data_IF_589348573745
#
_entry.id   IF_589348573745
#
_cell.length_a   1.000
_cell.length_b   1.000
_cell.length_c   1.000
_cell.angle_alpha   90.00
_cell.angle_beta   90.00
_cell.angle_gamma   90.00
#
_symmetry.space_group_name_H-M   'P 1'
#
loop_
_entity.id
_entity.type
_entity.pdbx_description
1 polymer ?
#
# COMPACT_ATOMS: atom_id res chain seq x y z
N UNK A 1 -12.85 4.51 20.37
CA UNK A 1 -11.67 5.18 20.73
C UNK A 1 -10.81 5.69 20.21
N UNK A 2 -9.71 4.97 19.26
CA UNK A 2 -8.81 5.35 18.90
C UNK A 2 -9.15 6.45 17.25
N UNK A 3 -10.27 6.53 16.63
CA UNK A 3 -11.05 7.60 15.98
C UNK A 3 -10.53 7.39 14.39
N UNK A 4 -9.66 7.09 13.90
CA UNK A 4 -8.96 6.41 12.51
C UNK A 4 -10.55 5.83 11.58
N UNK A 5 -10.52 6.26 10.89
CA UNK A 5 -12.07 5.97 9.94
C UNK A 5 -11.16 4.91 9.14
N UNK A 6 -9.79 5.01 8.71
CA UNK A 6 -9.41 4.02 8.05
C UNK A 6 -9.13 2.71 8.62
N UNK A 7 -9.24 2.84 9.94
CA UNK A 7 -8.55 1.56 11.01
C UNK A 7 -10.01 0.87 11.59
N UNK A 8 -11.27 1.74 11.39
CA UNK A 8 -12.44 1.20 11.80
C UNK A 8 -13.03 0.57 10.35
N UNK A 9 -13.06 1.14 9.85
CA UNK A 9 -13.56 0.63 8.18
C UNK A 9 -12.54 -1.16 8.20
N UNK A 10 -11.11 -0.83 8.12
CA UNK A 10 -10.33 -2.11 7.91
C UNK A 10 -10.80 -3.05 9.25
N UNK A 11 -11.06 -2.50 10.54
CA UNK A 11 -11.78 -3.65 11.49
C UNK A 11 -12.99 -4.03 11.01
N UNK A 12 -14.11 -3.37 10.50
CA UNK A 12 -15.54 -3.92 10.19
C UNK A 12 -15.22 -5.12 8.82
N UNK A 13 -14.38 -4.92 8.45
CA UNK A 13 -14.17 -5.87 7.29
C UNK A 13 -13.40 -7.26 7.69
N UNK A 14 -12.55 -6.79 8.52
CA UNK A 14 -12.32 -8.00 9.26
C UNK A 14 -13.18 -8.99 10.49
N UNK A 15 -13.43 -8.28 10.61
CA UNK A 15 -15.76 -8.67 11.79
C UNK A 15 -16.15 -9.36 10.98
N UNK A 16 -16.74 -8.94 9.44
CA UNK A 16 -17.09 -9.24 8.66
C UNK A 16 -16.85 -10.49 7.80
N UNK A 17 -15.45 -10.75 7.84
CA UNK A 17 -15.33 -11.89 7.11
C UNK A 17 -14.58 -12.86 8.36
N UNK A 18 -14.48 -12.77 9.44
CA UNK A 18 -13.94 -13.66 10.74
C UNK A 18 -15.11 -14.41 11.27
N UNK A 19 -16.17 -13.40 10.91
CA UNK A 19 -17.54 -13.80 11.52
C UNK A 19 -17.47 -13.71 12.79
N UNK A 20 -18.50 -13.73 13.97
CA UNK A 20 -18.30 -13.89 15.29
C UNK A 20 -17.90 -15.36 15.91
N UNK A 21 -18.17 -16.13 14.90
CA UNK A 21 -17.75 -17.87 15.56
C UNK A 21 -17.12 -18.44 14.68
N UNK A 22 -16.13 -19.29 14.26
CA UNK A 22 -16.26 -20.52 13.64
C UNK A 22 -15.54 -22.00 14.23
N UNK A 23 -15.79 -22.83 13.48
CA UNK A 23 -15.13 -24.41 14.26
C UNK A 23 -13.93 -24.09 14.47
N UNK A 24 -12.84 -23.54 13.90
CA UNK A 24 -11.47 -23.70 14.70
C UNK A 24 -11.29 -22.21 15.86
N UNK A 25 -12.24 -21.61 15.57
CA UNK A 25 -12.34 -20.55 17.24
C UNK A 25 -12.35 -21.54 18.31
N UNK A 26 -13.82 -22.27 18.18
CA UNK A 26 -14.36 -22.87 18.97
C UNK A 26 -13.55 -24.71 19.35
N UNK A 27 -12.68 -24.53 18.70
CA UNK A 27 -12.04 -26.15 18.75
C UNK A 27 -10.96 -25.46 19.98
N UNK A 28 -11.08 -24.28 19.85
CA UNK A 28 -9.25 -23.55 20.64
C UNK A 28 -9.72 -22.87 22.16
N UNK A 29 -10.65 -22.58 22.04
CA UNK A 29 -11.54 -21.46 23.16
C UNK A 29 -10.70 -21.77 24.77
N UNK A 30 -10.97 -23.46 24.92
CA UNK A 30 -10.04 -23.64 26.03
C UNK A 30 -8.51 -23.67 26.55
N UNK A 31 -7.67 -23.76 25.43
CA UNK A 31 -6.15 -23.57 25.20
C UNK A 31 -5.95 -22.53 25.97
N UNK A 32 -5.84 -22.27 27.32
CA UNK A 32 -5.08 -21.44 28.18
C UNK A 32 -3.78 -20.59 27.52
N UNK A 33 -3.19 -21.03 26.17
CA UNK A 33 -2.25 -20.49 25.40
C UNK A 33 -2.64 -19.66 24.22
N UNK A 34 -3.82 -19.00 24.12
CA UNK A 34 -4.05 -18.52 23.22
C UNK A 34 -3.77 -17.21 23.14
N UNK A 35 -2.34 -17.25 23.21
CA UNK A 35 -1.68 -16.06 23.04
C UNK A 35 -1.61 -15.21 21.92
N UNK A 36 -2.37 -14.29 21.55
CA UNK A 36 -2.74 -13.45 20.04
C UNK A 36 -3.54 -14.94 18.99
N UNK A 37 -4.85 -15.19 19.17
CA UNK A 37 -5.92 -15.32 18.01
C UNK A 37 -5.39 -14.40 16.61
N UNK A 38 -5.28 -15.07 16.18
CA UNK A 38 -4.39 -14.97 14.93
C UNK A 38 -3.29 -14.02 14.50
N UNK A 39 -2.22 -14.21 13.94
CA UNK A 39 -1.03 -13.10 13.60
C UNK A 39 -2.39 -12.16 13.60
N UNK A 40 -2.46 -10.87 15.00
CA UNK A 40 -2.91 -9.69 14.09
C UNK A 40 -2.55 -8.89 13.32
N UNK A 41 -3.50 -9.27 12.41
CA UNK A 41 -3.18 -8.11 11.68
C UNK A 41 -3.80 -6.93 11.75
N UNK A 42 -2.68 -5.75 12.23
CA UNK A 42 -3.00 -4.78 12.83
C UNK A 42 -4.19 -4.00 11.37
N UNK A 43 -5.43 -4.21 12.16
CA UNK A 43 -6.46 -3.57 11.12
C UNK A 43 -5.87 -1.92 11.46
N UNK A 44 -5.16 -1.56 12.32
CA UNK A 44 -4.17 -0.09 12.65
C UNK A 44 -3.15 0.04 11.04
N UNK A 45 -2.58 -1.21 10.69
CA UNK A 45 -1.78 -0.60 9.66
C UNK A 45 -2.41 -0.67 7.90
N UNK A 46 -3.61 -1.84 8.24
CA UNK A 46 -3.95 -1.61 6.74
C UNK A 46 -5.19 -0.92 6.60
N UNK A 47 -5.65 -0.57 8.05
CA UNK A 47 -6.59 1.22 8.37
C UNK A 47 -5.58 2.21 7.73
N UNK A 48 -4.47 2.54 7.94
CA UNK A 48 -3.70 3.46 7.90
C UNK A 48 -3.43 3.77 6.48
N UNK A 49 -2.81 2.22 5.88
CA UNK A 49 -2.81 2.10 4.26
C UNK A 49 -4.08 2.26 3.35
N UNK A 50 -5.55 2.20 4.60
CA UNK A 50 -6.37 2.28 3.11
C UNK A 50 -7.04 4.10 3.60
N UNK A 51 -6.33 4.55 4.22
CA UNK A 51 -6.59 6.05 4.75
C UNK A 51 -5.76 7.14 3.54
N UNK A 52 -4.57 6.15 3.29
CA UNK A 52 -3.26 7.37 2.43
C UNK A 52 -3.91 6.79 0.99
N UNK A 53 -4.49 5.38 0.79
CA UNK A 53 -5.41 5.42 -0.63
C UNK A 53 -6.51 6.17 -1.08
N UNK A 54 -7.27 6.61 -0.12
CA UNK A 54 -8.46 7.34 -0.31
C UNK A 54 -8.33 8.89 -0.31
N UNK A 55 -7.16 9.43 0.04
CA UNK A 55 -5.98 10.67 0.01
C UNK A 55 -5.85 10.80 -1.39
N UNK A 56 -5.14 9.86 -1.67
CA UNK A 56 -4.37 9.54 -3.13
C UNK A 56 -5.98 9.84 -4.10
N UNK A 57 -6.46 8.79 -3.79
CA UNK A 57 -8.00 8.88 -4.54
C UNK A 57 -8.66 10.11 -4.79
N UNK A 58 -8.80 10.83 -4.04
CA UNK A 58 -9.47 12.39 -4.11
C UNK A 58 -8.82 13.19 -4.49
N UNK A 59 -7.63 13.31 -4.50
CA UNK A 59 -6.68 14.13 -5.35
C UNK A 59 -6.99 13.54 -6.92
N UNK A 60 -6.72 12.19 -7.06
CA UNK A 60 -6.84 11.60 -8.35
C UNK A 60 -8.24 12.11 -9.30
N UNK A 61 -9.50 12.13 -8.33
CA UNK A 61 -10.51 12.05 -8.94
C UNK A 61 -10.62 13.42 -9.30
N UNK A 62 -10.29 14.73 -8.68
CA UNK A 62 -10.45 16.08 -8.51
C UNK A 62 -9.44 16.77 -9.93
N UNK A 63 -8.59 15.98 -10.18
CA UNK A 63 -7.37 16.21 -11.33
C UNK A 63 -7.85 15.63 -12.43
N UNK A 64 -8.70 13.69 -12.29
CA UNK A 64 -10.12 13.09 -13.50
C UNK A 64 -10.68 14.34 -13.80
N UNK A 65 -11.47 15.20 -13.31
CA UNK A 65 -12.43 16.28 -13.46
C UNK A 65 -12.23 17.88 -14.03
N UNK A 66 -10.27 17.67 -13.72
CA UNK A 66 -9.84 19.06 -14.14
C UNK A 66 -9.54 19.64 -15.31
N UNK A 67 -9.89 20.74 -15.92
CA UNK A 67 -8.77 21.40 -16.72
C UNK A 67 -7.78 21.93 -16.63
N UNK A 68 -6.85 20.73 -17.50
CA UNK A 68 -5.66 20.78 -17.39
C UNK A 68 -5.02 21.45 -18.65
N UNK A 69 -5.84 21.75 -19.29
CA UNK A 69 -5.47 22.62 -20.89
C UNK A 69 -4.83 23.95 -20.73
N UNK A 70 -4.34 24.40 -21.50
CA UNK A 70 -3.68 25.59 -21.24
C UNK A 70 -3.40 26.51 -22.86
N UNK A 71 -3.83 27.21 -23.11
CA UNK A 71 -4.54 28.60 -22.28
C UNK A 71 -6.46 28.02 -22.05
N UNK A 72 -6.76 28.50 -20.67
CA UNK A 72 -8.28 28.71 -20.65
C UNK A 72 -8.91 29.60 -20.99
N UNK A 73 -10.04 29.34 -21.92
CA UNK A 73 -11.13 30.22 -22.38
C UNK A 73 -12.49 29.98 -21.87
N UNK A 74 -12.28 31.84 -21.15
CA UNK A 74 -13.51 31.94 -19.92
C UNK A 74 -14.41 32.69 -21.32
N UNK A 75 -15.49 31.55 -21.78
CA UNK A 75 -16.56 32.08 -23.02
C UNK A 75 -17.14 33.08 -22.19
N UNK A 76 -17.79 33.18 -20.84
CA UNK A 76 -18.87 34.03 -20.26
C UNK A 76 -18.49 35.48 -20.38
N UNK A 77 -16.98 35.31 -19.49
CA UNK A 77 -16.15 36.93 -19.68
C UNK A 77 -15.43 37.14 -21.00
N UNK A 78 -15.17 36.98 -22.20
CA UNK A 78 -14.69 36.57 -23.09
C UNK A 78 -13.13 36.73 -23.21
N UNK A 79 -12.61 36.01 -22.28
CA UNK A 79 -11.18 36.30 -21.84
C UNK A 79 -10.37 35.07 -21.63
N UNK A 80 -9.54 35.48 -22.07
CA UNK A 80 -7.96 33.96 -22.55
C UNK A 80 -6.93 34.01 -21.55
N UNK A 81 -6.61 33.29 -20.57
CA UNK A 81 -5.67 33.13 -19.25
C UNK A 81 -5.25 32.32 -19.72
N UNK A 82 -3.45 32.41 -19.20
CA UNK A 82 -2.24 31.41 -19.54
C UNK A 82 -2.41 30.95 -18.26
N UNK A 83 -3.31 29.96 -17.93
CA UNK A 83 -2.70 29.03 -16.12
C UNK A 83 -1.78 28.17 -16.42
N UNK A 84 -1.00 27.73 -14.81
CA UNK A 84 -0.41 26.48 -14.77
C UNK A 84 -1.20 25.41 -14.30
N UNK A 85 -2.13 24.87 -14.54
CA UNK A 85 -2.97 23.53 -14.50
C UNK A 85 -2.37 22.12 -15.15
N UNK A 86 -1.59 22.51 -16.10
CA UNK A 86 -0.66 21.79 -16.38
C UNK A 86 0.34 20.92 -15.99
N UNK A 87 0.18 21.37 -14.85
CA UNK A 87 1.81 21.24 -13.73
C UNK A 87 0.96 20.00 -12.64
N UNK A 88 1.31 18.47 -13.13
CA UNK A 88 1.01 17.66 -12.97
C UNK A 88 1.42 16.74 -10.58
N UNK A 89 1.99 18.26 -10.33
CA UNK A 89 2.40 17.87 -8.75
C UNK A 89 1.59 17.23 -7.91
N UNK A 90 0.10 17.72 -8.25
CA UNK A 90 -0.36 17.22 -7.19
C UNK A 90 -0.67 15.54 -7.13
N UNK A 91 -0.90 15.00 -8.89
CA UNK A 91 -0.84 13.70 -9.47
C UNK A 91 0.46 12.73 -8.82
N UNK A 92 1.53 13.18 -8.84
CA UNK A 92 2.78 13.14 -8.80
C UNK A 92 3.44 12.41 -6.84
N UNK A 93 2.70 13.77 -5.87
CA UNK A 93 2.30 13.06 -5.36
C UNK A 93 1.98 12.62 -4.42
N UNK A 94 0.23 12.67 -5.10
CA UNK A 94 -0.85 10.60 -5.11
C UNK A 94 -0.05 9.92 -5.37
N UNK A 95 0.63 9.63 -6.40
CA UNK A 95 0.92 8.18 -7.15
C UNK A 95 2.42 7.82 -5.62
N UNK A 96 3.33 9.18 -4.97
CA UNK A 96 4.35 8.65 -4.27
C UNK A 96 3.30 8.06 -3.04
N UNK A 97 2.13 8.30 -2.24
CA UNK A 97 1.77 7.98 -1.14
C UNK A 97 0.98 6.92 -1.56
N UNK A 98 0.36 6.51 -2.66
CA UNK A 98 -0.22 5.35 -2.96
C UNK A 98 1.58 4.01 -2.68
N UNK A 99 2.53 4.23 -3.43
CA UNK A 99 3.49 3.34 -3.34
C UNK A 99 4.34 3.28 -1.92
N UNK A 100 3.76 4.31 -1.30
CA UNK A 100 3.84 3.97 0.20
C UNK A 100 2.96 3.19 0.95
N UNK A 101 1.77 3.48 0.85
CA UNK A 101 1.02 2.42 1.00
C UNK A 101 0.75 0.92 0.32
N UNK A 102 1.07 0.37 -0.40
CA UNK A 102 1.49 -0.84 -1.54
C UNK A 102 2.46 -1.64 -0.41
N UNK A 103 3.83 -0.65 -0.39
CA UNK A 103 4.74 -1.41 0.08
C UNK A 103 4.63 -1.72 1.69
N UNK A 104 3.98 -1.38 2.58
CA UNK A 104 3.24 -1.21 3.63
C UNK A 104 2.43 -2.69 3.80
N UNK A 105 1.92 -2.67 2.88
CA UNK A 105 0.99 -3.97 2.59
C UNK A 105 1.52 -5.03 2.92
N UNK A 106 2.50 -5.04 1.67
CA UNK A 106 3.56 -5.73 1.69
C UNK A 106 4.31 -6.46 2.58
N UNK A 107 4.99 -5.51 3.31
CA UNK A 107 5.76 -6.06 4.48
C UNK A 107 4.55 -6.22 5.74
N UNK A 108 3.52 -5.99 5.84
CA UNK A 108 2.42 -6.69 6.85
C UNK A 108 2.11 -8.23 6.19
N UNK A 109 2.11 -8.21 4.80
CA UNK A 109 1.70 -9.48 4.37
C UNK A 109 3.02 -10.90 4.72
N UNK A 110 4.11 -9.77 4.19
CA UNK A 110 5.31 -11.14 4.67
C UNK A 110 5.62 -11.48 6.02
N UNK A 111 5.55 -10.49 6.84
CA UNK A 111 5.69 -10.58 8.45
C UNK A 111 4.31 -11.56 8.84
N UNK A 112 3.38 -11.73 8.02
CA UNK A 112 2.01 -12.77 8.14
C UNK A 112 2.51 -14.13 7.93
N UNK A 113 3.43 -13.89 7.19
CA UNK A 113 3.99 -15.38 6.33
C UNK A 113 4.89 -15.64 7.79
N UNK A 114 5.67 -15.16 7.36
CA UNK A 114 7.10 -15.08 9.10
C UNK A 114 6.78 -15.60 10.52
N UNK A 115 5.31 -15.12 10.40
CA UNK A 115 4.79 -15.76 11.76
C UNK A 115 3.79 -17.25 11.47
N UNK A 116 3.07 -17.29 10.97
CA UNK A 116 3.03 -18.71 10.21
C UNK A 116 3.88 -20.12 10.47
N UNK A 117 5.25 -19.01 9.74
CA UNK A 117 6.54 -20.44 9.43
C UNK A 117 7.05 -20.30 11.02
N UNK A 118 6.64 -19.82 11.67
CA UNK A 118 7.56 -20.28 13.09
C UNK A 118 6.65 -20.56 14.10
N UNK A 119 7.04 -22.28 14.19
CA UNK A 119 6.45 -23.02 15.13
C UNK A 119 6.24 -22.81 16.76
N UNK A 120 6.99 -21.35 17.31
CA UNK A 120 7.03 -21.15 18.26
C UNK A 120 5.68 -19.95 18.43
N UNK A 121 5.20 -19.83 17.22
CA UNK A 121 4.12 -18.44 17.18
C UNK A 121 3.17 -18.92 16.61
N UNK A 122 3.70 -19.65 15.88
CA UNK A 122 1.85 -20.46 14.93
C UNK A 122 1.11 -21.60 16.00
N UNK A 123 1.82 -22.26 16.50
CA UNK A 123 1.45 -23.45 17.35
C UNK A 123 1.25 -24.60 15.65
N UNK A 124 1.54 -24.37 14.58
CA UNK A 124 1.92 -25.22 13.83
C UNK A 124 2.76 -26.05 13.47
N UNK A 125 3.19 -26.77 12.64
CA UNK A 125 4.57 -27.90 11.92
C UNK A 125 5.77 -26.49 11.46
N UNK A 126 6.66 -26.48 11.65
CA UNK A 126 8.17 -25.58 11.12
C UNK A 126 7.39 -25.93 9.55
N UNK A 127 7.72 -24.77 8.86
CA UNK A 127 7.42 -24.56 7.53
C UNK A 127 6.39 -24.81 6.99
N UNK A 128 5.12 -25.21 8.00
CA UNK A 128 3.83 -26.05 7.38
C UNK A 128 3.89 -27.26 6.87
N UNK A 129 4.48 -28.03 7.37
CA UNK A 129 4.78 -29.27 6.19
C UNK A 129 4.71 -30.46 7.47
N UNK A 130 4.29 -31.10 7.42
CA UNK A 130 4.33 -32.49 8.18
C UNK A 130 5.10 -33.42 8.32
N UNK A 131 6.40 -33.61 7.33
CA UNK A 131 7.41 -34.28 7.62
C UNK A 131 8.56 -33.40 7.50
N UNK A 132 8.72 -32.46 8.47
CA UNK A 132 10.29 -31.60 8.63
C UNK A 132 11.27 -32.49 9.04
N UNK A 133 12.24 -31.57 8.27
CA UNK A 133 13.81 -32.22 8.21
C UNK A 133 13.86 -33.43 6.70
N UNK A 134 13.18 -33.45 5.92
CA UNK A 134 12.96 -34.28 4.74
C UNK A 134 12.09 -33.43 3.34
N UNK A 135 11.68 -32.64 3.75
CA UNK A 135 10.54 -31.61 3.08
C UNK A 135 11.05 -30.16 3.83
N UNK A 136 11.44 -29.37 2.89
CA UNK A 136 11.39 -27.89 2.95
C UNK A 136 10.35 -26.68 3.09
N UNK A 137 8.75 -27.64 2.78
CA UNK A 137 7.64 -27.08 2.79
C UNK A 137 7.71 -25.98 2.62
N UNK A 138 6.81 -24.62 2.97
CA UNK A 138 6.99 -22.89 2.37
C UNK A 138 8.42 -22.29 3.13
N UNK A 139 9.68 -23.06 2.97
CA UNK A 139 10.62 -22.48 3.28
C UNK A 139 11.32 -21.40 2.61
N UNK A 140 11.16 -21.92 1.11
CA UNK A 140 11.31 -20.81 -0.45
C UNK A 140 10.67 -19.82 -0.84
N UNK A 141 9.20 -20.08 -0.16
CA UNK A 141 8.31 -19.29 -0.23
C UNK A 141 8.11 -18.55 0.26
N UNK A 142 8.55 -18.02 1.68
CA UNK A 142 8.94 -17.33 2.69
C UNK A 142 10.09 -16.24 2.09
N UNK A 143 11.49 -17.05 1.54
CA UNK A 143 12.48 -16.12 1.20
C UNK A 143 12.05 -15.08 -0.10
N UNK A 144 11.42 -15.89 -0.82
CA UNK A 144 10.45 -15.56 -2.35
C UNK A 144 9.84 -14.12 -1.78
N UNK A 145 8.92 -13.89 -0.45
CA UNK A 145 7.72 -12.95 -0.16
C UNK A 145 8.63 -11.80 0.88
N UNK A 146 10.08 -12.44 0.82
CA UNK A 146 10.74 -11.85 1.86
C UNK A 146 11.78 -10.70 0.60
N UNK A 147 12.59 -11.00 -0.18
CA UNK A 147 12.48 -10.50 -1.54
C UNK A 147 12.33 -9.51 -2.03
N UNK A 148 10.45 -9.81 -2.25
CA UNK A 148 9.79 -9.05 -2.49
C UNK A 148 9.15 -7.88 -2.28
N UNK A 149 8.55 -7.97 -1.11
CA UNK A 149 9.10 -7.19 0.07
C UNK A 149 9.85 -5.77 0.29
N UNK A 150 11.22 -6.44 0.62
CA UNK A 150 12.69 -5.69 0.68
C UNK A 150 12.61 -5.06 -1.14
N UNK A 151 12.32 -5.13 -1.98
CA UNK A 151 12.46 -4.74 -3.48
C UNK A 151 11.50 -3.50 -3.11
N UNK A 152 10.21 -3.87 -3.17
CA UNK A 152 9.34 -3.02 -2.83
C UNK A 152 9.18 -1.84 -1.70
N UNK A 153 10.25 -2.02 -0.52
CA UNK A 153 11.29 -0.86 0.15
C UNK A 153 11.59 0.09 -0.31
N UNK A 154 12.65 -0.73 -1.81
CA UNK A 154 13.33 0.06 -2.88
C UNK A 154 12.92 0.86 -3.50
N UNK A 155 11.65 0.52 -4.56
CA UNK A 155 11.22 0.76 -5.65
C UNK A 155 10.28 2.07 -5.00
N UNK A 156 9.96 2.01 -3.67
CA UNK A 156 9.64 3.12 -3.28
C UNK A 156 9.98 5.12 -3.35
N UNK A 157 10.93 4.82 -4.31
CA UNK A 157 11.71 6.29 -4.79
C UNK A 157 10.87 7.54 -4.89
N UNK A 158 10.82 8.45 -4.52
CA UNK A 158 9.80 9.53 -4.56
C UNK A 158 9.88 10.09 -5.83
N UNK A 159 8.78 10.29 -6.77
CA UNK A 159 8.62 10.61 -8.00
C UNK A 159 8.44 12.07 -8.06
N UNK A 160 7.74 12.43 -7.23
CA UNK A 160 7.16 13.84 -6.87
C UNK A 160 8.57 15.06 -6.99
N UNK A 161 9.78 14.38 -5.74
CA UNK A 161 11.17 14.73 -5.70
C UNK A 161 11.81 14.72 -7.33
N UNK A 162 11.87 14.22 -7.92
CA UNK A 162 12.79 13.95 -9.37
C UNK A 162 12.77 14.86 -10.27
N UNK A 163 12.42 16.51 -10.04
CA UNK A 163 12.32 17.34 -11.40
C UNK A 163 13.45 17.55 -11.86
N UNK A 164 14.00 17.42 -13.13
CA UNK A 164 15.17 17.06 -13.89
C UNK A 164 14.89 18.50 -14.84
N UNK A 165 15.52 19.71 -14.37
CA UNK A 165 15.79 20.91 -15.39
C UNK A 165 16.20 20.78 -17.17
N UNK A 166 14.94 21.02 -18.12
CA UNK A 166 15.06 20.94 -19.19
C UNK A 166 16.93 21.97 -19.74
N UNK A 167 17.47 21.46 -20.51
CA UNK A 167 18.36 22.45 -21.17
C UNK A 167 17.78 22.99 -21.88
N UNK A 168 17.73 24.90 -21.71
CA UNK A 168 16.71 26.12 -22.50
C UNK A 168 15.66 25.76 -23.15
N UNK A 169 14.68 25.61 -21.78
CA UNK A 169 13.46 26.45 -22.01
C UNK A 169 13.30 26.99 -20.94
N UNK A 170 12.14 28.06 -21.14
CA UNK A 170 11.24 29.09 -19.59
C UNK A 170 10.16 27.94 -19.06
N UNK A 171 10.67 26.81 -19.27
CA UNK A 171 9.42 25.83 -18.47
C UNK A 171 10.68 25.34 -17.22
N UNK A 172 10.46 25.66 -15.90
CA UNK A 172 11.87 24.88 -14.80
C UNK A 172 11.44 23.92 -14.45
N UNK A 173 10.55 23.37 -14.12
CA UNK A 173 9.64 22.40 -13.53
C UNK A 173 8.98 21.75 -14.24
N UNK A 174 9.24 20.58 -14.90
CA UNK A 174 8.27 19.21 -15.29
C UNK A 174 7.93 18.11 -14.62
N UNK A 175 7.04 18.10 -13.61
CA UNK A 175 6.71 16.68 -12.80
C UNK A 175 6.46 15.37 -13.95
N UNK A 176 7.22 15.05 -14.83
CA UNK A 176 6.45 14.30 -15.65
C UNK A 176 6.44 14.14 -17.31
N UNK A 177 7.40 14.46 -18.07
CA UNK A 177 6.89 13.51 -19.39
C UNK A 177 7.60 12.42 -20.16
N UNK A 178 8.52 11.70 -19.19
CA UNK A 178 8.77 10.55 -19.48
C UNK A 178 9.97 10.52 -18.80
N UNK A 179 9.41 9.15 -17.25
CA UNK A 179 10.14 8.35 -17.36
C UNK A 179 9.81 7.40 -16.46
N UNK A 180 10.54 5.87 -16.72
CA UNK A 180 10.44 4.73 -17.03
C UNK A 180 9.92 4.32 -15.48
N UNK A 181 9.17 2.71 -15.98
CA UNK A 181 9.09 2.08 -15.18
C UNK A 181 10.43 1.07 -14.55
N UNK A 182 11.38 1.64 -15.16
CA UNK A 182 12.66 0.59 -15.07
C UNK A 182 13.92 1.50 -13.79
N UNK A 183 13.00 2.18 -12.37
CA UNK A 183 14.14 2.47 -11.48
C UNK A 183 14.32 0.66 -10.38
N UNK A 184 13.63 -0.24 -11.48
CA UNK A 184 13.83 -1.34 -10.61
C UNK A 184 14.27 -2.20 -11.04
N UNK A 185 15.48 -2.44 -11.73
CA UNK A 185 16.43 -3.55 -12.22
C UNK A 185 17.69 -3.29 -12.02
#
# INVERSE_FOLDING_TARGET
MRGQRGQIDAAALYRHLLTDDSAISQSHITAARCRTRTPCVPAAGDGACLTQIRQAAEVLLAEANAVSDNPLVFAAENDVISGGNFHAEPVAMAADNIALAIAEIGSLSERRIALMMDSHMSQLPPFLVKNGGVNSGFMIAQVTAAALASENKRCRTRIALTACPPPRTRKTMFPWRRLPVAACG
#
